data_IF_738119865261
#
_entry.id   IF_738119865261
#
_cell.length_a   1.000
_cell.length_b   1.000
_cell.length_c   1.000
_cell.angle_alpha   90.00
_cell.angle_beta   90.00
_cell.angle_gamma   90.00
#
_symmetry.space_group_name_H-M   'P 1'
#
loop_
_entity.id
_entity.type
_entity.pdbx_description
1 polymer ?
#
# COMPACT_ATOMS: atom_id res chain seq x y z
N UNK A 1 28.25 0.60 12.87
CA UNK A 1 27.19 1.66 12.67
C UNK A 1 27.10 1.39 11.15
N UNK A 2 26.36 1.24 10.81
CA UNK A 2 26.04 0.51 9.47
C UNK A 2 25.60 2.24 8.39
N UNK A 3 26.53 2.98 7.69
CA UNK A 3 26.49 3.70 6.83
C UNK A 3 25.17 3.74 5.60
N UNK A 4 24.13 3.03 5.87
CA UNK A 4 23.30 2.92 4.76
C UNK A 4 22.93 3.99 3.75
N UNK A 5 23.32 5.63 3.60
CA UNK A 5 22.62 6.45 3.37
C UNK A 5 23.68 6.37 1.27
N UNK A 6 24.52 5.88 1.61
CA UNK A 6 25.87 6.44 0.78
C UNK A 6 25.43 4.91 -0.39
N UNK A 7 25.07 3.72 -0.19
CA UNK A 7 24.93 2.67 -0.54
C UNK A 7 24.13 2.60 -1.79
N UNK A 8 23.14 3.30 -1.66
CA UNK A 8 21.86 3.24 -2.62
C UNK A 8 21.86 4.30 -3.85
N UNK A 9 23.09 5.17 -3.78
CA UNK A 9 23.13 5.99 -5.27
C UNK A 9 23.30 5.38 -6.17
N UNK A 10 24.14 4.78 -6.41
CA UNK A 10 24.83 3.65 -7.30
C UNK A 10 24.50 2.25 -7.55
N UNK A 11 23.18 1.64 -7.18
CA UNK A 11 23.88 0.95 -7.78
C UNK A 11 21.72 0.46 -8.63
N UNK A 12 21.92 1.03 -9.43
CA UNK A 12 20.63 1.30 -10.99
C UNK A 12 20.91 -0.13 -11.25
N UNK A 13 21.72 -1.23 -11.48
CA UNK A 13 21.88 -2.48 -12.17
C UNK A 13 21.98 -3.45 -11.77
N UNK A 14 21.30 -3.53 -10.09
CA UNK A 14 20.85 -5.05 -9.58
C UNK A 14 19.79 -4.80 -8.91
N UNK A 15 18.93 -4.17 -9.44
CA UNK A 15 17.69 -4.23 -8.77
C UNK A 15 16.38 -4.84 -8.03
N UNK A 16 17.51 -6.13 -7.94
CA UNK A 16 16.22 -7.25 -7.49
C UNK A 16 17.07 -8.54 -6.94
N UNK A 17 18.56 -8.87 -7.44
CA UNK A 17 19.19 -10.05 -7.50
C UNK A 17 20.09 -9.68 -6.50
N UNK A 18 20.54 -8.78 -6.12
CA UNK A 18 20.74 -8.50 -4.63
C UNK A 18 20.12 -9.13 -3.26
N UNK A 19 18.92 -8.86 -3.31
CA UNK A 19 18.35 -8.55 -2.35
C UNK A 19 17.62 -9.88 -1.93
N UNK A 20 17.33 -11.05 -3.43
CA UNK A 20 17.59 -12.66 -3.86
C UNK A 20 18.67 -13.30 -2.93
N UNK A 21 19.94 -12.88 -3.49
CA UNK A 21 20.76 -13.55 -2.66
C UNK A 21 21.15 -13.44 -1.62
N UNK A 22 20.61 -12.06 -0.95
CA UNK A 22 20.87 -12.07 0.64
C UNK A 22 19.64 -12.78 0.92
N UNK A 23 18.33 -12.88 0.51
CA UNK A 23 17.71 -13.60 1.03
C UNK A 23 17.74 -14.98 0.92
N UNK A 24 18.23 -15.87 0.22
CA UNK A 24 18.53 -17.51 -0.19
C UNK A 24 20.18 -17.44 1.00
N UNK A 25 21.16 -16.33 0.89
CA UNK A 25 22.29 -16.97 1.42
C UNK A 25 22.02 -16.83 2.96
N UNK A 26 20.69 -15.70 3.49
CA UNK A 26 20.71 -15.96 5.01
C UNK A 26 19.88 -17.34 5.39
N UNK A 27 18.92 -17.50 4.56
CA UNK A 27 18.33 -18.77 4.41
C UNK A 27 18.69 -19.92 4.34
N UNK A 28 19.97 -19.90 4.01
CA UNK A 28 20.54 -21.08 4.14
C UNK A 28 21.95 -21.05 5.14
N UNK A 29 22.14 -20.09 5.87
CA UNK A 29 22.82 -19.45 6.83
C UNK A 29 22.26 -20.21 7.92
N UNK A 30 20.54 -19.53 8.18
CA UNK A 30 19.84 -20.35 9.36
C UNK A 30 19.64 -21.83 8.83
N UNK A 31 19.69 -22.50 7.82
CA UNK A 31 19.33 -23.74 7.64
C UNK A 31 20.76 -24.63 8.54
N UNK A 32 21.99 -24.17 8.05
CA UNK A 32 23.17 -24.56 8.57
C UNK A 32 23.52 -24.57 9.57
N UNK A 33 23.07 -22.96 10.12
CA UNK A 33 23.39 -22.92 11.80
C UNK A 33 22.10 -22.35 12.28
N UNK A 34 21.33 -23.10 12.40
CA UNK A 34 20.30 -22.16 13.25
C UNK A 34 20.32 -21.65 14.81
N UNK A 35 21.51 -21.97 15.05
CA UNK A 35 21.77 -20.65 16.07
C UNK A 35 21.45 -19.16 15.85
N UNK A 36 21.97 -19.04 14.22
CA UNK A 36 21.92 -17.66 13.90
C UNK A 36 20.64 -17.30 13.27
N UNK A 37 19.62 -18.26 13.45
CA UNK A 37 18.51 -17.11 12.74
C UNK A 37 17.89 -16.56 13.69
N UNK A 38 18.29 -16.43 15.32
CA UNK A 38 17.84 -15.51 16.03
C UNK A 38 18.46 -14.35 15.68
N UNK A 39 19.65 -14.18 15.02
CA UNK A 39 20.60 -12.78 14.90
C UNK A 39 20.17 -12.40 13.73
N UNK A 40 20.05 -13.37 12.57
CA UNK A 40 19.34 -13.00 11.31
C UNK A 40 18.01 -12.00 11.22
N UNK A 41 17.30 -12.75 12.02
CA UNK A 41 15.51 -12.05 12.26
C UNK A 41 16.04 -11.02 12.81
N UNK A 42 16.74 -10.96 14.37
CA UNK A 42 17.03 -9.04 14.83
C UNK A 42 17.79 -8.36 14.19
N UNK A 43 18.47 -8.59 13.35
CA UNK A 43 19.58 -7.67 12.33
C UNK A 43 18.23 -7.14 10.90
N UNK A 44 17.36 -8.31 10.74
CA UNK A 44 16.03 -7.91 9.47
C UNK A 44 15.21 -6.80 10.26
N UNK A 45 14.92 -7.20 12.01
CA UNK A 45 14.23 -6.32 12.05
C UNK A 45 14.41 -4.70 12.67
N UNK A 46 15.78 -5.39 12.77
CA UNK A 46 16.79 -3.72 12.77
C UNK A 46 16.45 -3.24 11.75
N UNK A 47 16.85 -3.75 10.56
CA UNK A 47 17.31 -2.91 9.49
C UNK A 47 15.84 -2.37 9.11
N UNK A 48 15.11 -2.83 9.18
CA UNK A 48 13.22 -2.29 8.89
C UNK A 48 12.83 -1.56 10.04
N UNK A 49 13.57 -1.59 11.09
CA UNK A 49 12.79 0.33 12.16
C UNK A 49 14.68 0.94 11.55
N UNK A 50 15.74 0.90 11.26
CA UNK A 50 16.13 2.02 10.69
C UNK A 50 15.44 2.41 9.49
N UNK A 51 14.77 1.85 8.04
CA UNK A 51 14.39 2.39 7.12
C UNK A 51 13.36 3.43 7.42
N UNK A 52 12.42 2.76 8.37
CA UNK A 52 11.42 3.45 8.96
C UNK A 52 12.18 4.68 9.51
N UNK A 53 13.03 4.77 10.46
CA UNK A 53 13.42 5.85 10.70
C UNK A 53 14.37 6.94 10.08
N UNK A 54 14.53 6.58 8.66
CA UNK A 54 15.55 7.41 8.05
C UNK A 54 14.15 8.54 7.20
N UNK A 55 14.75 9.77 7.60
CA UNK A 55 14.21 10.90 7.60
C UNK A 55 14.98 11.70 6.40
N UNK A 56 16.13 11.56 6.81
CA UNK A 56 16.90 12.08 5.68
C UNK A 56 17.67 11.81 4.29
N UNK A 57 16.39 10.81 4.01
CA UNK A 57 16.81 10.33 2.52
C UNK A 57 15.90 10.34 1.39
N UNK A 58 16.15 10.45 -0.04
CA UNK A 58 15.22 11.19 -1.06
C UNK A 58 13.86 9.96 -0.69
N UNK A 59 12.48 10.22 -1.37
CA UNK A 59 11.67 9.47 -1.32
C UNK A 59 11.44 8.26 -2.14
N UNK A 60 12.65 8.61 -3.32
CA UNK A 60 12.93 7.72 -4.63
C UNK A 60 13.89 6.24 -3.18
N UNK A 61 14.93 7.17 -3.19
CA UNK A 61 15.78 6.21 -2.05
C UNK A 61 14.74 5.39 -1.09
N UNK A 62 13.83 5.98 -0.48
CA UNK A 62 13.54 4.87 0.51
C UNK A 62 11.96 4.32 0.07
N UNK A 63 11.45 4.18 -1.37
CA UNK A 63 11.21 3.11 -2.06
C UNK A 63 11.93 2.23 -2.08
N UNK A 64 13.17 2.71 -2.90
CA UNK A 64 14.29 1.13 -3.23
C UNK A 64 14.66 0.39 -1.65
N UNK A 65 14.96 1.08 -0.62
CA UNK A 65 14.91 0.69 0.19
C UNK A 65 14.01 -0.05 0.99
N UNK A 66 12.84 0.01 1.06
CA UNK A 66 11.82 -0.67 1.20
C UNK A 66 11.57 -1.69 0.53
N UNK A 67 11.24 -1.43 -1.01
CA UNK A 67 11.35 -2.65 -2.47
C UNK A 67 12.37 -4.12 -1.41
N UNK A 68 13.74 -3.87 -1.52
CA UNK A 68 14.69 -4.30 -1.48
C UNK A 68 14.96 -5.10 -0.01
N UNK A 69 14.18 -4.56 0.89
CA UNK A 69 14.79 -4.96 2.29
C UNK A 69 13.11 -6.01 2.41
N UNK A 70 11.99 -5.63 2.05
CA UNK A 70 10.77 -6.63 1.92
C UNK A 70 11.20 -7.85 0.87
N UNK A 71 11.96 -7.61 0.16
CA UNK A 71 12.06 -9.01 -0.69
C UNK A 71 13.57 -10.21 -0.37
N UNK A 72 13.94 -9.21 1.24
CA UNK A 72 14.75 -10.31 2.00
C UNK A 72 14.12 -11.06 3.06
N UNK A 73 13.04 -9.92 3.57
CA UNK A 73 11.96 -10.11 4.79
C UNK A 73 11.41 -11.15 4.38
N UNK A 74 10.46 -11.24 3.23
CA UNK A 74 9.55 -11.42 2.80
C UNK A 74 9.74 -13.41 3.04
N UNK A 75 10.81 -13.93 2.24
CA UNK A 75 11.60 -15.31 2.68
C UNK A 75 11.61 -15.55 3.16
N UNK A 76 12.19 -14.94 4.61
CA UNK A 76 12.45 -14.81 6.44
C UNK A 76 10.96 -15.43 7.33
N UNK A 77 10.12 -14.42 6.69
CA UNK A 77 8.80 -14.34 7.30
C UNK A 77 8.13 -15.53 6.41
N UNK A 78 8.44 -16.11 5.30
CA UNK A 78 8.04 -17.55 4.99
C UNK A 78 8.01 -18.62 5.92
N UNK A 79 8.78 -18.73 7.19
CA UNK A 79 8.97 -19.59 7.90
C UNK A 79 8.13 -19.56 9.28
N UNK A 80 7.43 -20.37 9.39
CA UNK A 80 6.69 -19.87 10.72
C UNK A 80 7.46 -19.97 11.93
N UNK A 81 8.51 -20.70 12.43
CA UNK A 81 9.82 -20.40 13.61
C UNK A 81 10.55 -19.06 13.68
N UNK A 82 10.23 -18.58 12.48
CA UNK A 82 10.68 -16.47 12.53
C UNK A 82 9.79 -16.01 12.47
N UNK A 83 8.44 -16.13 11.95
CA UNK A 83 7.45 -14.95 12.46
C UNK A 83 7.07 -14.90 13.50
N UNK A 84 7.20 -15.65 14.73
CA UNK A 84 6.74 -15.18 16.19
C UNK A 84 7.98 -14.32 16.59
N UNK A 85 9.17 -14.29 16.50
CA UNK A 85 9.90 -13.89 16.90
C UNK A 85 10.32 -12.57 16.20
N UNK A 86 10.23 -12.40 14.82
CA UNK A 86 10.04 -11.28 14.45
C UNK A 86 8.83 -10.22 14.75
N UNK A 87 7.62 -10.63 15.14
CA UNK A 87 6.67 -9.75 15.62
C UNK A 87 7.36 -9.22 17.54
N UNK A 88 7.98 -10.49 18.06
CA UNK A 88 8.66 -10.37 19.52
C UNK A 88 8.95 -8.71 19.11
N UNK A 89 9.94 -8.71 18.15
CA UNK A 89 10.60 -7.83 17.84
C UNK A 89 10.33 -6.20 17.42
N UNK A 90 9.10 -5.99 17.04
CA UNK A 90 8.39 -5.00 16.82
C UNK A 90 8.89 -4.50 15.24
N UNK A 91 8.76 -5.96 14.37
CA UNK A 91 8.97 -6.17 13.06
C UNK A 91 7.53 -5.87 12.85
N UNK A 92 6.18 -6.16 12.76
CA UNK A 92 5.22 -6.28 12.05
C UNK A 92 4.33 -5.08 12.54
N UNK A 93 4.50 -4.16 13.27
CA UNK A 93 4.32 -2.52 13.89
C UNK A 93 5.46 -1.82 12.87
N UNK A 94 6.58 -2.27 12.67
CA UNK A 94 7.09 -1.62 11.68
C UNK A 94 7.04 -1.13 10.41
N UNK A 95 6.57 -2.91 9.72
CA UNK A 95 6.17 -2.93 8.49
C UNK A 95 5.34 -1.94 8.19
N UNK A 96 3.90 -2.29 9.26
CA UNK A 96 2.79 -1.22 9.01
C UNK A 96 3.18 0.40 9.40
N UNK A 97 4.25 0.45 9.67
CA UNK A 97 4.48 2.28 10.00
C UNK A 97 5.20 2.27 8.61
N UNK A 98 6.10 1.16 7.87
CA UNK A 98 6.74 1.92 6.78
C UNK A 98 5.58 1.86 5.53
N UNK A 99 4.44 1.68 5.77
CA UNK A 99 3.88 1.71 4.42
C UNK A 99 3.19 3.24 4.51
N UNK A 100 2.88 3.61 5.42
CA UNK A 100 2.08 4.99 5.82
C UNK A 100 3.60 5.87 5.31
N UNK A 101 5.15 5.64 5.37
CA UNK A 101 6.10 6.26 4.98
C UNK A 101 6.42 6.17 3.24
N UNK A 102 6.03 5.00 2.51
CA UNK A 102 6.13 4.97 1.27
C UNK A 102 4.95 5.52 0.62
N UNK A 103 3.86 5.79 0.76
CA UNK A 103 2.58 7.04 0.44
C UNK A 103 3.33 8.08 -0.01
N UNK A 104 2.53 8.24 -1.23
CA UNK A 104 2.78 9.26 -2.29
C UNK A 104 2.80 10.71 -1.01
N UNK A 105 3.90 11.73 -1.03
CA UNK A 105 3.43 12.88 -0.58
C UNK A 105 2.02 13.51 -0.65
N UNK A 106 1.53 14.55 0.45
CA UNK A 106 0.59 14.42 0.22
C UNK A 106 -0.19 15.23 -0.87
N UNK A 107 0.45 16.27 -1.11
CA UNK A 107 0.98 17.24 -2.29
C UNK A 107 0.70 16.73 -4.01
N UNK A 108 1.06 15.53 -3.88
CA UNK A 108 1.07 14.71 -5.02
C UNK A 108 0.15 13.81 -5.05
N UNK A 109 -1.40 13.63 -3.94
CA UNK A 109 -2.51 13.06 -4.74
C UNK A 109 -3.51 14.02 -5.17
N UNK A 110 -3.20 15.54 -5.47
CA UNK A 110 -3.77 16.36 -6.12
C UNK A 110 -3.24 17.00 -7.27
N UNK A 111 -2.15 16.67 -7.26
CA UNK A 111 -1.03 16.68 -9.01
C UNK A 111 -0.95 15.96 -9.99
N UNK A 112 -1.80 16.26 -11.12
CA UNK A 112 -2.14 16.00 -12.07
C UNK A 112 -0.74 15.41 -12.87
N UNK A 113 0.37 15.87 -12.56
CA UNK A 113 1.48 15.78 -12.79
C UNK A 113 2.45 14.58 -12.22
N UNK A 114 2.11 13.71 -11.34
CA UNK A 114 2.87 12.88 -10.19
C UNK A 114 2.76 11.55 -11.11
N UNK A 115 2.07 11.01 -11.89
CA UNK A 115 2.57 9.81 -12.62
C UNK A 115 3.64 9.93 -13.78
N UNK A 116 3.87 10.79 -14.19
CA UNK A 116 4.28 11.97 -15.14
C UNK A 116 5.80 11.87 -15.00
N UNK A 117 6.36 12.71 -13.57
CA UNK A 117 7.37 12.57 -12.98
C UNK A 117 8.15 11.87 -11.61
N UNK A 118 8.05 10.38 -11.64
CA UNK A 118 8.36 9.78 -10.46
C UNK A 118 9.15 8.79 -11.16
N UNK A 119 10.48 8.43 -11.19
CA UNK A 119 11.07 7.77 -11.50
C UNK A 119 11.35 6.08 -11.00
N UNK A 120 10.44 5.92 -10.11
CA UNK A 120 9.99 4.77 -9.25
C UNK A 120 8.25 4.50 -8.82
N UNK A 121 7.50 3.96 -9.15
CA UNK A 121 5.99 3.75 -8.89
C UNK A 121 5.75 3.11 -7.31
N UNK A 122 5.40 4.31 -6.43
CA UNK A 122 4.89 3.45 -4.85
C UNK A 122 4.47 2.19 -5.08
N UNK A 123 4.10 2.26 -6.15
CA UNK A 123 2.81 0.47 -6.24
C UNK A 123 4.39 -0.62 -5.95
N UNK A 124 5.02 -0.93 -6.22
CA UNK A 124 6.19 -1.36 -6.53
C UNK A 124 6.69 -1.56 -5.06
N UNK A 125 6.83 -0.82 -4.27
CA UNK A 125 7.60 -0.73 -2.58
C UNK A 125 6.33 -1.18 -1.86
N UNK A 126 5.04 -0.65 -1.83
CA UNK A 126 4.14 -0.99 -1.41
C UNK A 126 3.62 -2.57 -1.49
N UNK A 127 3.43 -2.82 -2.77
CA UNK A 127 3.69 -4.41 -3.23
C UNK A 127 3.89 -5.28 -2.67
N UNK A 128 6.31 -5.07 -2.54
CA UNK A 128 6.79 -6.41 -1.80
C UNK A 128 6.66 -5.61 -0.22
N UNK A 129 5.52 -4.93 0.33
CA UNK A 129 5.28 -4.62 1.66
C UNK A 129 4.49 -5.46 2.28
N UNK A 130 3.38 -5.20 1.02
CA UNK A 130 2.38 -6.42 1.20
C UNK A 130 2.72 -7.72 1.20
N UNK A 131 3.41 -8.28 0.31
CA UNK A 131 3.78 -9.52 0.02
C UNK A 131 4.31 -9.86 1.39
N UNK A 132 5.57 -8.94 1.66
CA UNK A 132 6.32 -9.28 3.63
C UNK A 132 5.11 -9.46 4.40
N UNK A 133 4.28 -8.71 4.49
CA UNK A 133 2.89 -8.43 5.47
C UNK A 133 1.90 -9.98 5.21
N UNK A 134 1.87 -10.49 3.96
CA UNK A 134 1.09 -11.42 3.95
C UNK A 134 1.66 -12.59 4.03
N UNK A 135 3.20 -12.87 4.38
CA UNK A 135 4.16 -14.06 4.80
C UNK A 135 4.36 -13.98 6.42
N UNK A 136 4.06 -13.20 7.12
CA UNK A 136 4.01 -13.25 8.70
C UNK A 136 2.36 -13.80 9.11
N UNK A 137 1.36 -13.22 8.22
CA UNK A 137 -0.29 -13.18 8.58
C UNK A 137 -0.52 -14.51 8.32
N UNK A 138 -0.14 -15.82 7.17
CA UNK A 138 -0.03 -16.71 6.64
C UNK A 138 0.47 -18.12 7.85
N UNK A 139 1.03 -17.30 9.00
CA UNK A 139 1.28 -17.69 10.21
C UNK A 139 0.95 -17.58 11.47
N UNK A 140 0.76 -16.58 11.62
CA UNK A 140 -0.07 -15.59 13.10
C UNK A 140 -1.35 -14.84 12.30
N UNK A 141 -2.25 -15.43 11.95
CA UNK A 141 -3.37 -15.10 11.47
C UNK A 141 -4.37 -14.02 12.41
N UNK A 142 -4.33 -14.90 13.56
CA UNK A 142 -4.96 -13.66 14.70
C UNK A 142 -4.34 -12.65 15.50
N UNK A 143 -3.06 -12.71 15.36
CA UNK A 143 -2.17 -11.72 16.12
C UNK A 143 -2.16 -10.47 14.79
N UNK A 144 -2.28 -11.11 13.59
CA UNK A 144 -1.93 -9.82 12.53
C UNK A 144 -3.20 -9.41 12.48
N UNK A 145 -4.34 -9.77 13.07
CA UNK A 145 -5.68 -9.27 12.67
C UNK A 145 -5.86 -8.28 14.07
N UNK A 146 -5.30 -8.85 15.29
CA UNK A 146 -5.31 -7.42 16.32
C UNK A 146 -4.66 -6.26 15.52
N UNK A 147 -3.55 -6.26 15.10
CA UNK A 147 -2.69 -5.64 15.05
C UNK A 147 -3.43 -4.57 14.45
N UNK A 148 -3.88 -5.08 13.03
CA UNK A 148 -4.71 -4.32 11.71
C UNK A 148 -5.70 -3.93 12.40
N UNK A 149 -6.55 -4.44 13.48
CA UNK A 149 -7.96 -3.80 14.04
C UNK A 149 -7.31 -2.62 14.71
N UNK A 150 -6.03 -2.68 15.36
CA UNK A 150 -5.36 -1.73 16.40
C UNK A 150 -5.11 -0.17 15.42
N UNK A 151 -4.22 -0.61 14.41
CA UNK A 151 -4.11 -0.07 13.30
C UNK A 151 -5.01 1.33 12.89
N UNK A 152 -6.15 0.29 12.39
CA UNK A 152 -7.76 0.92 11.96
C UNK A 152 -7.84 2.26 12.95
N UNK A 153 -7.97 1.77 14.11
CA UNK A 153 -8.42 2.57 15.30
C UNK A 153 -7.67 4.04 15.11
N UNK A 154 -6.60 3.70 14.93
CA UNK A 154 -6.02 5.18 15.12
C UNK A 154 -6.20 6.08 13.40
N UNK A 155 -6.02 4.86 12.45
CA UNK A 155 -6.04 5.66 10.99
C UNK A 155 -7.67 6.23 11.20
N UNK A 156 -8.81 5.34 11.84
CA UNK A 156 -10.06 6.60 11.54
C UNK A 156 -10.19 7.38 12.71
N UNK A 157 -9.52 7.24 13.82
CA UNK A 157 -10.18 8.35 14.49
C UNK A 157 -9.25 9.70 14.04
N UNK A 158 -8.00 9.46 13.25
CA UNK A 158 -8.14 10.57 12.23
C UNK A 158 -8.38 11.40 11.02
N UNK A 159 -9.33 10.42 10.55
CA UNK A 159 -10.30 10.81 9.60
C UNK A 159 -10.95 11.83 10.21
N UNK A 160 -12.18 10.80 11.46
CA UNK A 160 -13.06 11.22 11.54
C UNK A 160 -13.15 12.94 12.68
N UNK A 161 -11.15 13.26 12.37
CA UNK A 161 -10.97 14.64 13.21
C UNK A 161 -11.12 15.81 11.98
N UNK A 162 -10.95 15.01 10.66
CA UNK A 162 -10.75 15.88 9.73
C UNK A 162 -12.47 16.40 8.93
N UNK A 163 -13.18 16.48 9.87
CA UNK A 163 -14.35 17.29 8.90
C UNK A 163 -13.78 18.60 8.36
N UNK A 164 -14.34 17.81 6.85
CA UNK A 164 -13.90 18.35 5.76
C UNK A 164 -13.44 20.15 5.57
N UNK A 165 -12.05 20.55 5.44
CA UNK A 165 -11.55 21.76 5.15
C UNK A 165 -11.08 21.82 3.99
N UNK A 166 -10.22 22.94 3.74
CA UNK A 166 -9.52 23.44 2.27
C UNK A 166 -8.59 22.67 1.87
N UNK A 167 -8.06 22.99 0.25
CA UNK A 167 -7.15 21.78 -0.54
C UNK A 167 -6.22 21.27 0.09
N UNK A 168 -5.47 21.92 1.22
CA UNK A 168 -4.16 21.20 1.58
C UNK A 168 -4.55 20.09 2.40
N UNK A 169 -6.32 19.98 2.79
CA UNK A 169 -6.13 19.11 3.69
C UNK A 169 -6.95 17.70 2.95
N UNK A 170 -7.61 18.13 1.35
CA UNK A 170 -7.75 16.87 0.89
C UNK A 170 -6.78 16.13 0.58
N UNK A 171 -5.64 16.30 0.06
CA UNK A 171 -3.92 15.70 0.10
C UNK A 171 -4.03 14.91 1.27
N UNK A 172 -4.22 15.00 2.48
CA UNK A 172 -3.99 14.56 3.28
C UNK A 172 -4.98 12.97 3.61
N UNK A 173 -5.98 13.83 3.48
CA UNK A 173 -7.40 12.75 3.57
C UNK A 173 -7.05 11.88 2.61
N UNK A 174 -6.80 11.76 1.38
CA UNK A 174 -6.73 11.20 0.22
C UNK A 174 -5.55 10.28 0.88
N UNK A 175 -4.56 10.62 1.10
CA UNK A 175 -3.51 9.52 1.91
C UNK A 175 -3.57 8.71 3.11
N UNK A 176 -4.41 9.33 3.35
CA UNK A 176 -5.06 8.73 5.11
C UNK A 176 -6.24 7.47 4.43
N UNK A 177 -6.78 7.51 3.63
CA UNK A 177 -7.79 6.90 3.17
C UNK A 177 -7.34 6.13 2.60
N UNK A 178 -5.99 6.09 1.18
CA UNK A 178 -4.91 5.05 1.36
C UNK A 178 -4.34 4.24 1.73
N UNK A 179 -4.22 4.76 3.26
CA UNK A 179 -3.57 3.41 3.67
C UNK A 179 -4.84 2.73 4.66
N UNK A 180 -5.66 3.13 5.07
CA UNK A 180 -6.79 2.81 5.58
C UNK A 180 -7.37 1.26 4.53
N UNK A 181 -7.53 1.53 2.88
CA UNK A 181 -7.82 0.81 2.21
C UNK A 181 -6.85 -0.45 2.67
N UNK A 182 -5.37 -0.05 2.50
CA UNK A 182 -4.51 -1.22 2.79
C UNK A 182 -4.53 -1.96 3.69
N UNK A 183 -4.98 -0.98 4.52
CA UNK A 183 -5.44 -2.36 6.09
C UNK A 183 -6.34 -2.86 5.89
N UNK A 184 -7.37 -2.31 5.04
CA UNK A 184 -9.23 -3.30 4.81
C UNK A 184 -8.54 -4.44 3.98
N UNK A 185 -7.72 -3.81 2.92
CA UNK A 185 -7.03 -5.36 2.01
C UNK A 185 -6.42 -6.24 2.63
N UNK A 186 -5.79 -6.07 3.70
CA UNK A 186 -4.78 -6.97 4.85
C UNK A 186 -5.47 -8.06 5.44
N UNK A 187 -6.73 -6.70 6.06
CA UNK A 187 -7.79 -8.17 6.44
C UNK A 187 -8.70 -8.72 6.30
N UNK A 188 -8.86 -8.38 4.96
CA UNK A 188 -9.59 -9.29 3.93
C UNK A 188 -8.84 -10.19 3.33
N UNK A 189 -7.76 -10.27 3.38
CA UNK A 189 -6.32 -11.31 3.03
C UNK A 189 -6.36 -12.13 4.38
N UNK A 190 -6.61 -11.79 5.26
CA UNK A 190 -5.71 -12.43 6.88
C UNK A 190 -6.69 -13.58 6.77
N UNK A 191 -8.12 -12.65 6.53
CA UNK A 191 -9.76 -13.57 6.89
C UNK A 191 -9.72 -14.55 5.63
N UNK A 192 -9.42 -14.41 4.50
CA UNK A 192 -9.66 -15.76 3.50
C UNK A 192 -8.47 -16.86 3.47
N UNK A 193 -7.63 -16.74 3.91
CA UNK A 193 -6.29 -17.41 3.49
C UNK A 193 -5.77 -18.43 4.57
N UNK A 194 -6.89 -18.53 5.95
CA UNK A 194 -6.62 -19.19 6.89
C UNK A 194 -6.99 -20.29 6.51
N UNK A 195 -8.03 -20.49 5.80
CA UNK A 195 -8.98 -22.29 5.88
C UNK A 195 -8.02 -23.27 4.94
N UNK A 196 -6.30 -23.12 4.86
CA UNK A 196 -5.20 -23.79 4.99
C UNK A 196 -4.64 -24.31 6.09
N UNK A 197 -5.01 -23.71 7.21
CA UNK A 197 -4.12 -23.93 8.08
C UNK A 197 -4.68 -24.07 9.29
N UNK A 198 -4.94 -25.24 9.39
CA UNK A 198 -5.57 -26.08 10.51
C UNK A 198 -6.72 -25.52 11.89
N UNK A 199 -7.33 -26.18 11.77
CA UNK A 199 -8.90 -25.74 12.92
C UNK A 199 -8.46 -25.17 14.17
N UNK A 200 -7.34 -24.73 14.46
CA UNK A 200 -6.65 -24.34 15.77
C UNK A 200 -6.58 -23.02 15.76
N UNK A 201 -5.87 -22.48 14.27
CA UNK A 201 -5.47 -20.76 14.31
C UNK A 201 -6.79 -19.89 13.54
N UNK A 202 -8.18 -21.02 12.82
CA UNK A 202 -9.30 -20.53 12.45
C UNK A 202 -10.03 -20.11 13.55
N UNK A 203 -10.27 -20.72 14.39
CA UNK A 203 -11.06 -20.58 15.99
C UNK A 203 -10.36 -19.37 16.11
N UNK A 204 -9.34 -19.02 17.13
CA UNK A 204 -8.64 -17.91 17.38
C UNK A 204 -8.85 -16.73 16.29
N UNK A 205 -8.56 -16.64 15.38
CA UNK A 205 -9.33 -15.81 14.13
C UNK A 205 -10.24 -15.10 14.40
N UNK A 206 -11.34 -16.36 13.97
CA UNK A 206 -13.17 -15.85 14.53
C UNK A 206 -13.13 -15.20 15.76
N UNK A 207 -12.73 -15.83 16.58
CA UNK A 207 -12.80 -15.19 17.75
C UNK A 207 -12.50 -13.67 17.82
N UNK A 208 -11.50 -13.23 17.56
CA UNK A 208 -10.73 -12.17 17.37
C UNK A 208 -11.28 -11.33 16.56
N UNK A 209 -11.99 -11.59 15.08
CA UNK A 209 -12.57 -10.60 14.23
C UNK A 209 -14.21 -10.99 14.52
N UNK A 210 -14.77 -11.26 15.29
CA UNK A 210 -16.13 -12.01 16.28
C UNK A 210 -16.07 -10.50 17.37
N UNK A 211 -14.81 -9.80 17.96
CA UNK A 211 -14.72 -9.56 19.13
C UNK A 211 -15.68 -8.32 18.99
N UNK A 212 -16.53 -8.10 19.85
CA UNK A 212 -16.75 -6.74 19.85
C UNK A 212 -16.34 -4.87 19.56
N UNK A 213 -14.70 -5.29 20.30
CA UNK A 213 -13.77 -4.41 19.57
C UNK A 213 -13.51 -4.63 17.78
N UNK A 214 -13.21 -5.32 17.45
CA UNK A 214 -12.88 -5.89 16.22
C UNK A 214 -14.55 -5.14 14.93
N UNK A 215 -15.47 -5.64 15.72
CA UNK A 215 -17.10 -5.35 14.95
C UNK A 215 -16.95 -4.25 15.34
N UNK A 216 -16.75 -3.14 16.20
CA UNK A 216 -17.06 -1.53 16.18
C UNK A 216 -15.84 -1.08 15.45
N UNK A 217 -14.66 -1.01 15.02
CA UNK A 217 -13.76 -0.89 14.05
C UNK A 217 -14.38 -1.33 12.40
N UNK A 218 -15.23 -2.35 12.29
CA UNK A 218 -15.57 -2.83 11.19
C UNK A 218 -16.98 -1.78 10.85
N UNK A 219 -17.47 -1.68 11.40
CA UNK A 219 -18.91 -0.49 11.41
C UNK A 219 -18.64 1.03 11.18
N UNK A 220 -17.23 1.52 11.56
CA UNK A 220 -16.70 2.48 11.49
C UNK A 220 -16.15 2.38 10.28
N UNK A 221 -15.42 1.53 9.44
CA UNK A 221 -14.78 1.32 8.20
C UNK A 221 -16.02 1.36 7.42
N UNK A 222 -17.30 0.67 7.52
CA UNK A 222 -18.24 0.45 6.37
C UNK A 222 -18.98 1.82 6.34
N UNK A 223 -19.01 2.75 7.50
CA UNK A 223 -19.67 4.05 7.67
C UNK A 223 -18.79 4.81 6.87
N UNK A 224 -17.39 4.81 6.76
CA UNK A 224 -16.59 5.64 6.22
C UNK A 224 -16.44 5.70 4.55
N UNK A 225 -16.41 3.69 4.39
CA UNK A 225 -16.58 3.61 3.11
C UNK A 225 -18.15 4.24 2.40
N UNK A 226 -19.31 4.16 2.86
CA UNK A 226 -20.46 4.56 2.64
C UNK A 226 -20.20 6.43 2.42
N UNK A 227 -19.47 6.83 3.00
CA UNK A 227 -18.72 8.42 2.74
C UNK A 227 -18.59 8.99 1.85
N UNK A 228 -17.52 7.97 1.42
CA UNK A 228 -16.69 7.98 0.30
C UNK A 228 -17.56 7.36 -1.07
N UNK A 229 -18.63 6.97 -0.93
CA UNK A 229 -18.87 6.09 -2.31
C UNK A 229 -20.57 7.49 -2.29
N UNK A 230 -20.60 7.73 -1.40
CA UNK A 230 -21.66 9.32 -1.60
C UNK A 230 -20.72 10.62 -1.85
N UNK A 231 -19.15 10.79 -1.28
CA UNK A 231 -18.45 11.62 -2.27
C UNK A 231 -18.39 11.78 -3.44
N UNK A 232 -17.94 10.27 -4.00
CA UNK A 232 -18.03 10.42 -5.45
C UNK A 232 -18.89 10.21 -6.26
N UNK A 233 -20.43 9.86 -6.37
CA UNK A 233 -21.43 9.85 -6.86
C UNK A 233 -21.76 11.14 -7.02
N UNK A 234 -21.78 12.11 -5.02
CA UNK A 234 -21.54 13.63 -5.96
C UNK A 234 -20.67 14.02 -6.82
N UNK A 235 -19.28 13.96 -7.26
CA UNK A 235 -18.63 14.03 -8.07
C UNK A 235 -18.73 14.18 -9.39
N UNK A 236 -18.94 12.81 -9.75
CA UNK A 236 -20.05 12.28 -10.83
C UNK A 236 -20.98 13.23 -11.37
N UNK A 237 -21.84 13.54 -10.89
CA UNK A 237 -22.66 14.56 -11.06
C UNK A 237 -22.57 15.73 -11.61
N UNK A 238 -21.20 16.31 -10.67
CA UNK A 238 -20.86 17.69 -11.21
C UNK A 238 -20.03 17.78 -12.21
N UNK A 239 -19.41 16.43 -12.67
CA UNK A 239 -18.56 16.48 -13.67
C UNK A 239 -19.61 15.82 -15.02
N UNK A 240 -20.65 15.73 -14.64
CA UNK A 240 -21.70 15.28 -15.98
C UNK A 240 -22.80 16.63 -16.28
N UNK A 241 -22.42 17.49 -15.58
CA UNK A 241 -23.62 19.02 -15.57
C UNK A 241 -22.21 20.11 -16.31
N UNK A 242 -20.76 19.68 -16.21
CA UNK A 242 -19.21 20.79 -16.74
C UNK A 242 -19.04 20.17 -18.36
N UNK A 243 -20.08 18.61 -19.19
CA UNK A 243 -19.71 18.97 -20.26
C UNK A 243 -20.40 20.07 -21.48
N UNK A 244 -19.77 21.07 -21.68
CA UNK A 244 -20.37 22.14 -22.96
C UNK A 244 -21.58 21.81 -23.41
N UNK A 245 -22.58 21.80 -23.12
CA UNK A 245 -23.72 21.95 -24.21
C UNK A 245 -23.20 22.52 -25.67
N UNK A 246 -22.85 21.85 -26.79
CA UNK A 246 -22.88 22.02 -27.91
C UNK A 246 -24.22 22.40 -28.67
N UNK A 247 -24.20 23.66 -28.61
CA UNK A 247 -25.12 24.03 -29.35
C UNK A 247 -25.56 24.21 -30.39
N UNK A 248 -26.42 23.30 -31.32
CA UNK A 248 -25.97 22.68 -32.84
C UNK A 248 -26.00 24.59 -33.31
N UNK A 249 -25.36 25.02 -34.34
CA UNK A 249 -25.98 25.91 -35.04
C UNK A 249 -25.65 25.32 -36.67
N UNK A 250 -26.58 25.30 -36.77
CA UNK A 250 -27.44 24.37 -38.63
C UNK A 250 -27.53 25.70 -39.30
N UNK A 251 -26.44 25.32 -40.54
CA UNK A 251 -26.70 25.45 -41.47
C UNK A 251 -26.66 26.81 -42.74
N UNK A 252 -26.07 26.39 -43.77
CA UNK A 252 -26.60 27.01 -45.17
C UNK A 252 -26.06 28.11 -45.98
N UNK A 253 -25.73 28.05 -46.71
CA UNK A 253 -24.93 27.32 -48.28
C UNK A 253 -23.82 28.12 -49.08
N UNK A 254 -22.86 27.49 -49.63
CA UNK A 254 -22.70 27.51 -50.99
C UNK A 254 -21.09 27.15 -51.42
N UNK A 255 -21.12 26.26 -51.99
CA UNK A 255 -20.39 25.28 -53.51
C UNK A 255 -18.92 26.13 -53.48
N UNK A 256 -17.54 25.62 -53.43
CA UNK A 256 -16.89 24.97 -54.30
C UNK A 256 -15.56 24.07 -53.99
N UNK A 257 -15.22 22.81 -54.62
CA UNK A 257 -14.43 21.99 -54.58
C UNK A 257 -13.98 20.87 -53.95
N UNK A 258 -13.63 19.88 -54.75
CA UNK A 258 -13.10 18.95 -54.49
C UNK A 258 -13.04 17.56 -53.32
N UNK A 259 -13.39 16.50 -53.39
CA UNK A 259 -13.63 14.84 -52.85
C UNK A 259 -12.97 14.54 -51.68
N UNK A 260 -13.15 13.36 -51.54
CA UNK A 260 -13.25 12.64 -49.64
C UNK A 260 -12.30 12.11 -49.26
N UNK A 261 -12.66 12.12 -47.93
CA UNK A 261 -11.87 10.89 -46.63
C UNK A 261 -10.29 11.18 -45.98
N UNK A 262 -10.00 11.06 -44.90
CA UNK A 262 -11.41 10.52 -43.93
C UNK A 262 -11.17 11.12 -42.27
N UNK A 263 -12.37 10.71 -42.04
CA UNK A 263 -12.88 10.99 -40.58
C UNK A 263 -12.33 10.54 -39.35
N UNK A 264 -11.86 11.43 -38.43
CA UNK A 264 -10.74 10.94 -37.22
C UNK A 264 -11.14 12.26 -36.04
N UNK A 265 -12.33 11.35 -35.21
CA UNK A 265 -12.64 11.82 -34.00
C UNK A 265 -13.71 10.90 -33.75
N UNK A 266 -13.93 9.67 -32.56
CA UNK A 266 -13.42 10.17 -31.52
C UNK A 266 -12.71 9.15 -30.34
N UNK A 267 -12.78 9.27 -29.50
CA UNK A 267 -12.07 8.61 -28.37
C UNK A 267 -10.64 8.57 -27.98
N UNK A 268 -10.47 9.55 -26.92
CA UNK A 268 -9.72 9.42 -25.88
C UNK A 268 -9.96 9.94 -24.10
N UNK A 269 -11.51 9.12 -24.41
CA UNK A 269 -11.60 9.00 -22.47
C UNK A 269 -10.72 8.01 -22.81
N UNK A 270 -9.78 8.16 -21.94
CA UNK A 270 -8.80 7.18 -21.12
C UNK A 270 -9.40 6.90 -20.01
N UNK A 271 -9.96 5.95 -19.35
CA UNK A 271 -10.16 5.58 -17.71
C UNK A 271 -10.11 6.11 -17.08
N UNK A 272 -11.05 6.79 -15.73
CA UNK A 272 -10.32 7.21 -14.32
C UNK A 272 -9.67 5.52 -13.98
N UNK A 273 -9.04 5.09 -13.30
CA UNK A 273 -8.08 4.45 -12.32
C UNK A 273 -8.91 3.57 -11.76
N UNK A 274 -9.78 3.00 -11.84
CA UNK A 274 -10.52 1.85 -11.12
C UNK A 274 -9.90 1.20 -10.15
N UNK A 275 -9.29 1.69 -9.05
CA UNK A 275 -8.72 0.89 -8.16
C UNK A 275 -9.25 -0.22 -7.69
N UNK A 276 -9.06 -1.65 -8.35
CA UNK A 276 -9.55 -2.65 -7.77
C UNK A 276 -8.50 -3.08 -6.51
#
# INVERSE_FOLDING_TARGET
MFTLPTYVSDIDYLQGDVASIVATGLDELMRHVPSMARFCIEACTRALKKVVAATTCSHATLLRLTMHLCDVVEPVLAKVEHATRFADNGGVDALMHLYGRVLPPSSTYVSTSYNQMSPLPHYTASQSLTLAARAYASHQPAAMLAKLMAALVVELDQVDVMEVPPTDVRADYLRQLAQIEWLVSLVVWTIRTPHASGGSQSRRLMAEFTSPSSQRVLTRVFNLDRSVQLERMALERHTAHDEPNCESVDTQVFAHGAQPAAQICPHDLHPVVVFQ
#
